data_IF_845997694872
#
_entry.id   IF_845997694872
#
_cell.length_a   1.000
_cell.length_b   1.000
_cell.length_c   1.000
_cell.angle_alpha   90.00
_cell.angle_beta   90.00
_cell.angle_gamma   90.00
#
_symmetry.space_group_name_H-M   'P 1'
#
loop_
_entity.id
_entity.type
_entity.pdbx_description
1 polymer ?
#
# COMPACT_ATOMS: atom_id res chain seq x y z
N UNK A 1 -23.07 30.65 -5.43
CA UNK A 1 -24.88 30.30 -4.57
C UNK A 1 -25.28 28.94 -5.30
N UNK A 2 -26.20 28.81 -4.75
CA UNK A 2 -27.32 27.74 -5.00
C UNK A 2 -26.42 26.16 -5.38
N UNK A 3 -26.33 25.62 -4.48
CA UNK A 3 -26.81 23.65 -4.36
C UNK A 3 -26.61 23.64 -3.13
N UNK A 4 -27.58 23.52 -2.20
CA UNK A 4 -27.87 23.49 -1.17
C UNK A 4 -27.88 21.98 -0.61
N UNK A 5 -27.63 21.08 -0.40
CA UNK A 5 -28.14 19.64 0.60
C UNK A 5 -26.72 18.81 0.11
N UNK A 6 -26.19 18.09 0.39
CA UNK A 6 -26.57 17.17 1.86
C UNK A 6 -25.66 17.28 3.31
N UNK A 7 -26.19 17.57 4.17
CA UNK A 7 -25.71 16.97 5.60
C UNK A 7 -26.93 16.62 6.42
N UNK A 8 -26.07 15.23 6.05
CA UNK A 8 -26.96 14.34 7.61
C UNK A 8 -26.54 12.59 6.56
N UNK A 9 -25.82 11.56 7.55
CA UNK A 9 -26.32 10.33 7.66
C UNK A 9 -24.75 9.65 7.83
N UNK A 10 -24.59 9.89 9.03
CA UNK A 10 -24.01 8.54 10.10
C UNK A 10 -22.88 8.17 9.73
N UNK A 11 -21.53 8.53 10.20
CA UNK A 11 -21.16 7.31 11.06
C UNK A 11 -20.98 6.20 10.59
N UNK A 12 -20.61 5.98 10.04
CA UNK A 12 -19.80 4.40 9.43
C UNK A 12 -18.45 4.96 10.40
N UNK A 13 -18.61 4.66 11.47
CA UNK A 13 -17.63 4.15 12.33
C UNK A 13 -17.83 2.69 12.44
N UNK A 14 -16.57 2.09 12.12
CA UNK A 14 -16.51 0.53 11.58
C UNK A 14 -16.43 -0.05 10.32
N UNK A 15 -15.80 0.58 9.35
CA UNK A 15 -14.35 -0.86 8.62
C UNK A 15 -13.23 -0.90 9.03
N UNK A 16 -13.35 -0.55 10.43
CA UNK A 16 -11.70 -1.21 10.93
C UNK A 16 -11.99 -2.71 11.30
N UNK A 17 -12.82 -3.67 10.16
CA UNK A 17 -12.15 -4.86 9.98
C UNK A 17 -11.10 -4.14 9.17
N UNK A 18 -9.65 -5.36 9.70
CA UNK A 18 -8.71 -5.30 8.81
C UNK A 18 -8.96 -5.53 7.61
N UNK A 19 -9.44 -4.65 6.59
CA UNK A 19 -9.42 -5.07 4.66
C UNK A 19 -7.58 -5.47 4.58
N UNK A 20 -7.54 -6.65 5.05
CA UNK A 20 -6.39 -7.01 4.94
C UNK A 20 -6.29 -7.90 3.61
N UNK A 21 -5.93 -6.40 2.37
CA UNK A 21 -5.84 -7.19 1.11
C UNK A 21 -4.24 -7.27 0.67
N UNK A 22 -4.68 -7.96 -0.74
CA UNK A 22 -3.19 -8.30 -1.17
C UNK A 22 -2.53 -7.03 -1.57
N UNK A 23 -1.25 -6.97 -1.27
CA UNK A 23 -0.17 -5.70 -1.87
C UNK A 23 0.81 -6.54 -2.50
N UNK A 24 0.93 -5.76 -3.74
CA UNK A 24 2.14 -6.69 -4.62
C UNK A 24 3.36 -5.68 -4.24
N UNK A 25 4.43 -5.97 -3.77
CA UNK A 25 5.73 -4.93 -4.03
C UNK A 25 6.42 -5.95 -4.88
N UNK A 26 6.81 -4.62 -5.95
CA UNK A 26 7.48 -5.34 -6.82
C UNK A 26 8.83 -4.03 -7.01
N UNK A 27 9.68 -4.95 -6.88
CA UNK A 27 11.30 -4.57 -6.88
C UNK A 27 11.71 -4.53 -8.24
N UNK A 28 12.46 -3.76 -8.67
CA UNK A 28 13.53 -3.64 -9.85
C UNK A 28 15.00 -3.60 -9.34
N UNK A 29 15.80 -4.38 -9.98
CA UNK A 29 16.98 -4.18 -9.72
C UNK A 29 18.29 -4.67 -11.08
N UNK A 30 18.68 -3.85 -11.59
CA UNK A 30 19.91 -4.37 -12.89
C UNK A 30 18.94 -4.59 -13.74
N UNK A 31 17.71 -4.24 -14.41
CA UNK A 31 17.19 -5.24 -15.36
C UNK A 31 15.96 -6.51 -14.90
N UNK A 32 16.25 -6.87 -13.56
CA UNK A 32 15.11 -7.95 -13.27
C UNK A 32 14.21 -7.03 -12.44
N UNK A 33 12.37 -7.51 -12.61
CA UNK A 33 12.10 -7.49 -11.52
C UNK A 33 11.43 -8.73 -10.99
N UNK A 34 11.41 -8.27 -9.63
CA UNK A 34 10.88 -9.48 -8.45
C UNK A 34 9.33 -9.05 -7.64
N UNK A 35 8.46 -9.72 -7.55
CA UNK A 35 7.47 -9.24 -7.34
C UNK A 35 6.96 -10.21 -5.67
N UNK A 36 7.31 -9.39 -4.69
CA UNK A 36 6.81 -9.88 -3.11
C UNK A 36 5.15 -9.53 -2.95
N UNK A 37 4.33 -10.72 -2.58
CA UNK A 37 2.80 -10.55 -2.42
C UNK A 37 3.09 -10.79 -0.99
N UNK A 38 2.02 -9.57 -0.62
CA UNK A 38 1.69 -9.96 0.86
C UNK A 38 0.05 -9.58 1.36
N UNK A 39 0.37 -11.46 1.30
CA UNK A 39 -1.78 -11.79 1.49
C UNK A 39 -2.04 -11.35 2.76
N UNK A 40 -3.23 -10.76 2.10
CA UNK A 40 -3.89 -10.25 3.50
C UNK A 40 -3.35 -9.27 4.57
N UNK A 41 -2.77 -8.23 4.34
CA UNK A 41 -1.51 -7.53 4.84
C UNK A 41 -2.45 -6.03 5.32
N UNK A 42 -2.18 -5.52 6.24
CA UNK A 42 -2.66 -3.79 6.22
C UNK A 42 -1.66 -3.16 5.57
N UNK A 43 -2.56 -2.26 4.74
CA UNK A 43 -1.72 -1.26 3.59
C UNK A 43 -0.43 -0.66 4.29
N UNK A 44 -0.45 -0.57 5.64
CA UNK A 44 1.02 0.22 6.50
C UNK A 44 2.03 -1.09 6.55
N UNK A 45 1.40 -1.99 6.75
CA UNK A 45 2.69 -3.46 7.20
C UNK A 45 2.95 -3.27 5.61
N UNK A 46 2.42 -3.80 4.22
CA UNK A 46 2.83 -4.20 2.91
C UNK A 46 3.73 -3.01 2.82
N UNK A 47 3.57 -1.55 3.03
CA UNK A 47 4.36 -0.42 2.89
C UNK A 47 5.59 -0.35 3.40
N UNK A 48 5.55 -0.62 4.97
CA UNK A 48 6.54 -0.30 5.84
C UNK A 48 7.65 -1.57 5.44
N UNK A 49 7.13 -2.89 4.81
CA UNK A 49 7.93 -3.73 4.70
C UNK A 49 8.40 -3.43 3.12
N UNK A 50 7.72 -2.79 2.36
CA UNK A 50 8.15 -2.89 1.09
C UNK A 50 9.27 -1.80 1.08
N UNK A 51 8.99 -0.84 2.19
CA UNK A 51 10.12 0.17 1.88
C UNK A 51 11.14 0.19 2.59
N UNK A 52 11.31 -1.23 3.50
CA UNK A 52 12.40 -1.58 4.51
C UNK A 52 13.48 -2.46 3.16
N UNK A 53 12.88 -3.07 1.95
CA UNK A 53 13.57 -4.10 1.31
C UNK A 53 13.69 -2.50 -0.24
N UNK A 54 12.71 -1.74 -0.16
CA UNK A 54 13.22 -0.61 -0.84
C UNK A 54 14.92 -0.22 -0.25
N UNK A 55 14.63 0.37 0.28
CA UNK A 55 16.16 0.62 1.73
C UNK A 55 17.31 0.43 0.97
N UNK A 56 17.24 -0.98 1.22
CA UNK A 56 18.33 -2.30 1.34
C UNK A 56 18.52 -2.22 -0.37
N UNK A 57 17.62 -2.17 -1.09
CA UNK A 57 17.93 -2.41 -2.80
C UNK A 57 18.22 -1.03 -3.36
N UNK A 58 18.08 0.31 -2.71
CA UNK A 58 18.53 1.52 -3.36
C UNK A 58 20.05 1.46 -3.15
N UNK A 59 20.16 1.09 -1.83
CA UNK A 59 21.85 1.22 -1.80
C UNK A 59 22.98 0.25 -2.85
N UNK A 60 21.71 -0.67 -3.50
CA UNK A 60 23.09 -1.09 -4.55
C UNK A 60 22.51 -0.91 -5.80
N UNK A 61 21.53 0.62 -5.86
CA UNK A 61 20.61 0.89 -7.28
C UNK A 61 19.48 0.49 -7.79
N UNK A 62 18.85 -0.52 -7.02
CA UNK A 62 17.85 -0.55 -7.89
C UNK A 62 16.38 -0.34 -6.92
N UNK A 63 15.05 -0.43 -7.26
CA UNK A 63 13.68 0.06 -5.90
C UNK A 63 12.89 -0.71 -6.11
N UNK A 64 11.98 -0.76 -5.11
CA UNK A 64 11.08 -1.38 -4.77
C UNK A 64 9.60 -0.23 -4.66
N UNK A 65 8.43 -0.41 -4.97
CA UNK A 65 7.37 0.20 -5.23
C UNK A 65 6.49 -1.38 -4.75
N UNK A 66 4.85 -0.59 -4.18
CA UNK A 66 3.88 -1.02 -3.76
C UNK A 66 2.87 -0.91 -4.51
N UNK A 67 2.24 -1.92 -5.16
CA UNK A 67 1.16 -1.98 -6.32
C UNK A 67 -0.26 -2.73 -5.83
#
# INVERSE_FOLDING_TARGET
MKKVLLFAGVLFLFSATSCKKDYTCTCEWLGSTTDTVFEKSSKKDAEDKCAEANTELSAVGGSCAIK
#
